data_IF_595170650207
#
_entry.id   IF_595170650207
#
_cell.length_a   1.000
_cell.length_b   1.000
_cell.length_c   1.000
_cell.angle_alpha   90.00
_cell.angle_beta   90.00
_cell.angle_gamma   90.00
#
_symmetry.space_group_name_H-M   'P 1'
#
loop_
_entity.id
_entity.type
_entity.pdbx_description
1 polymer ?
#
# COMPACT_ATOMS: atom_id res chain seq x y z
N UNK A 1 0.50 -0.77 -0.73
CA UNK A 1 0.23 0.10 -0.62
C UNK A 1 -0.29 0.25 0.85
N UNK A 2 -0.69 2.23 1.30
CA UNK A 2 -0.24 2.71 2.57
C UNK A 2 -1.43 2.59 3.25
N UNK A 3 -1.53 3.13 4.70
CA UNK A 3 -1.99 3.63 5.06
C UNK A 3 -1.73 4.96 5.55
N UNK A 4 -2.65 6.27 5.07
CA UNK A 4 -2.60 7.33 5.47
C UNK A 4 -3.46 8.47 6.17
N UNK A 5 -2.89 9.36 6.89
CA UNK A 5 -2.94 9.96 8.22
C UNK A 5 -2.77 11.44 7.73
N UNK A 6 -3.86 12.46 8.01
CA UNK A 6 -3.64 13.97 8.25
C UNK A 6 -3.72 14.05 9.91
N UNK A 7 -3.01 14.94 9.78
CA UNK A 7 -2.86 15.41 11.13
C UNK A 7 -3.27 17.36 11.14
N UNK A 8 -3.69 17.86 12.02
CA UNK A 8 -3.89 19.75 11.98
C UNK A 8 -2.81 19.61 12.76
N UNK A 9 -1.81 20.35 12.28
CA UNK A 9 -0.75 20.79 12.56
C UNK A 9 -0.63 22.59 13.11
N UNK A 10 -1.99 23.30 12.73
CA UNK A 10 -1.84 24.61 12.90
C UNK A 10 -2.87 25.47 12.42
N UNK A 11 -3.05 26.98 12.30
CA UNK A 11 -3.60 28.03 11.72
C UNK A 11 -2.65 28.70 10.84
N UNK A 12 -3.07 29.08 10.04
CA UNK A 12 -2.23 30.15 9.32
C UNK A 12 -2.64 31.68 9.19
N UNK A 13 -3.55 31.75 10.58
CA UNK A 13 -4.35 33.11 10.59
C UNK A 13 -4.75 32.38 12.20
N UNK A 14 -5.27 33.90 12.49
CA UNK A 14 -5.79 34.47 13.99
C UNK A 14 -7.47 33.52 14.22
N UNK A 15 -6.86 32.59 14.66
CA UNK A 15 -7.87 31.48 14.92
C UNK A 15 -8.80 32.13 16.10
N UNK A 16 -8.48 32.75 16.92
CA UNK A 16 -8.91 33.11 18.19
C UNK A 16 -10.00 33.83 18.17
N UNK A 17 -9.69 34.88 16.24
CA UNK A 17 -10.60 35.55 16.23
C UNK A 17 -11.93 35.45 15.27
N UNK A 18 -10.89 34.29 14.75
CA UNK A 18 -12.10 33.79 12.95
C UNK A 18 -12.20 32.11 13.42
N UNK A 19 -12.70 31.50 14.25
CA UNK A 19 -12.41 30.21 14.86
C UNK A 19 -12.73 29.30 13.61
N UNK A 20 -11.81 28.03 13.39
CA UNK A 20 -12.34 27.16 12.64
C UNK A 20 -14.00 26.78 13.12
N UNK A 21 -14.73 26.77 11.40
CA UNK A 21 -16.24 26.77 11.90
C UNK A 21 -16.41 25.17 11.91
N UNK A 22 -15.44 24.29 11.28
CA UNK A 22 -15.39 23.19 12.03
C UNK A 22 -14.84 22.49 13.28
N UNK A 23 -14.66 23.37 13.87
CA UNK A 23 -13.46 22.97 15.22
C UNK A 23 -12.79 22.16 14.82
N UNK A 24 -11.84 22.21 14.44
CA UNK A 24 -10.83 21.62 14.07
C UNK A 24 -9.90 21.94 15.49
N UNK A 25 -9.12 20.95 15.98
CA UNK A 25 -8.22 21.43 16.79
C UNK A 25 -6.58 20.95 16.30
N UNK A 26 -5.64 21.81 17.14
CA UNK A 26 -4.46 21.00 16.62
C UNK A 26 -4.17 19.58 17.32
N UNK A 27 -3.50 18.94 16.56
CA UNK A 27 -3.43 17.51 16.93
C UNK A 27 -4.88 16.54 16.86
N UNK A 28 -5.61 16.80 16.09
CA UNK A 28 -6.67 16.17 15.48
C UNK A 28 -6.68 15.17 14.23
N UNK A 29 -6.90 14.01 14.01
CA UNK A 29 -6.29 13.34 13.29
C UNK A 29 -7.72 12.87 12.37
N UNK A 30 -7.39 12.27 11.13
CA UNK A 30 -7.66 11.66 10.21
C UNK A 30 -7.12 10.61 9.60
N UNK A 31 -7.52 9.50 9.63
CA UNK A 31 -6.65 8.38 9.11
C UNK A 31 -7.71 7.43 7.93
N UNK A 32 -7.14 7.43 7.03
CA UNK A 32 -7.77 6.39 5.34
C UNK A 32 -6.81 4.71 5.49
N UNK A 33 -7.01 4.11 6.05
CA UNK A 33 -6.54 2.48 6.08
C UNK A 33 -6.90 1.65 4.83
N UNK A 34 -6.66 2.67 3.86
CA UNK A 34 -7.38 1.82 2.67
C UNK A 34 -8.84 0.77 2.19
N UNK A 35 -9.70 1.51 3.47
CA UNK A 35 -10.86 0.80 3.26
C UNK A 35 -11.64 1.81 3.99
N UNK A 36 -11.75 2.26 4.91
CA UNK A 36 -12.38 3.59 6.00
C UNK A 36 -11.29 4.39 6.42
N UNK A 37 -12.34 5.47 6.39
CA UNK A 37 -11.93 7.14 6.94
C UNK A 37 -12.26 7.20 8.42
N UNK A 38 -11.77 7.25 9.30
CA UNK A 38 -11.66 7.61 11.01
C UNK A 38 -11.26 8.88 10.94
N UNK A 39 -12.49 9.20 11.94
CA UNK A 39 -11.72 10.73 12.20
C UNK A 39 -12.77 11.96 11.77
N UNK A 40 -12.76 13.14 12.65
CA UNK A 40 -13.70 14.38 11.47
C UNK A 40 -13.13 14.75 10.67
N UNK A 41 -14.02 14.65 9.33
CA UNK A 41 -13.71 15.27 8.24
C UNK A 41 -14.86 16.72 7.82
N UNK A 42 -14.01 17.34 7.63
CA UNK A 42 -14.92 18.88 6.96
C UNK A 42 -15.01 18.65 5.58
N UNK A 43 -16.47 19.23 5.49
CA UNK A 43 -17.20 18.86 4.24
C UNK A 43 -16.53 19.47 2.74
N UNK A 44 -15.77 21.23 3.82
CA UNK A 44 -15.01 21.95 2.53
C UNK A 44 -13.69 21.32 2.11
N UNK A 45 -13.08 20.19 2.95
CA UNK A 45 -11.95 19.77 2.94
C UNK A 45 -12.10 18.15 2.42
N UNK A 46 -12.97 16.93 2.54
CA UNK A 46 -13.02 16.01 1.99
C UNK A 46 -12.87 16.25 0.43
N UNK A 47 -13.05 16.57 -0.42
CA UNK A 47 -12.38 16.44 -1.83
C UNK A 47 -10.94 16.70 -1.84
N UNK A 48 -10.79 17.62 -0.68
CA UNK A 48 -8.58 17.76 -0.87
C UNK A 48 -8.11 16.33 0.03
N UNK A 49 -8.85 15.76 0.81
CA UNK A 49 -8.07 14.85 1.31
C UNK A 49 -8.18 14.28 0.49
N UNK A 50 -9.62 13.25 0.05
CA UNK A 50 -9.73 12.12 -1.24
C UNK A 50 -8.38 12.65 -1.91
N UNK A 51 -7.89 13.38 -2.69
CA UNK A 51 -7.15 13.46 -3.63
C UNK A 51 -5.86 12.67 -3.18
N UNK A 52 -4.85 13.65 -1.63
CA UNK A 52 -4.03 13.22 -0.53
C UNK A 52 -3.77 12.12 -0.67
N UNK A 53 -5.31 11.37 0.52
CA UNK A 53 -5.50 10.09 0.59
C UNK A 53 -4.81 9.06 -0.31
N UNK A 54 -5.71 9.47 -1.78
CA UNK A 54 -5.71 8.46 -2.73
C UNK A 54 -3.66 8.55 -3.40
N UNK A 55 -3.42 9.70 -3.48
CA UNK A 55 -1.98 9.66 -4.24
C UNK A 55 -0.89 8.91 -2.60
N UNK A 56 -1.33 9.28 -1.72
CA UNK A 56 -0.34 8.40 -0.95
C UNK A 56 -0.85 6.97 -0.78
N UNK A 57 -2.07 6.73 -0.58
CA UNK A 57 -2.09 5.08 -0.29
C UNK A 57 -1.00 4.79 -1.92
N UNK A 58 -1.19 4.90 -3.02
CA UNK A 58 -0.74 4.05 -4.15
C UNK A 58 1.10 4.47 -4.26
N UNK A 59 1.25 5.52 -3.83
CA UNK A 59 2.93 5.58 -3.25
C UNK A 59 3.54 5.91 -2.55
N UNK A 60 2.67 5.88 -0.97
CA UNK A 60 3.53 6.03 0.03
C UNK A 60 4.06 7.73 0.24
N UNK A 61 3.91 8.62 -0.76
CA UNK A 61 4.81 9.84 -1.02
C UNK A 61 6.12 9.55 -1.79
N UNK A 62 6.41 8.20 -2.35
CA UNK A 62 7.65 8.16 -2.88
C UNK A 62 8.03 8.79 -4.42
N UNK A 63 6.59 8.93 -4.76
CA UNK A 63 6.27 9.41 -6.56
C UNK A 63 7.19 10.85 -6.80
N UNK A 64 7.90 11.27 -7.62
CA UNK A 64 7.93 13.11 -8.04
C UNK A 64 7.48 13.84 -8.36
N UNK A 65 7.64 14.94 -8.22
CA UNK A 65 6.44 16.11 -9.40
C UNK A 65 6.78 15.43 -10.62
N UNK A 66 5.69 15.96 -10.87
CA UNK A 66 5.36 15.62 -12.41
C UNK A 66 5.01 14.01 -12.85
N UNK A 67 4.98 13.26 -11.62
CA UNK A 67 4.59 11.54 -11.86
C UNK A 67 3.76 11.09 -11.13
N UNK A 68 3.03 10.92 -12.27
CA UNK A 68 1.47 10.25 -11.75
C UNK A 68 1.48 9.40 -10.36
N UNK A 69 1.25 9.46 -9.26
CA UNK A 69 0.99 8.76 -8.08
C UNK A 69 0.31 7.07 -8.26
N UNK A 70 -0.16 7.05 -8.92
CA UNK A 70 -1.47 5.79 -9.76
C UNK A 70 -0.12 5.08 -10.43
N UNK A 71 1.52 5.24 -11.04
CA UNK A 71 2.33 4.37 -11.01
C UNK A 71 2.81 3.46 -10.47
N UNK A 72 2.53 3.55 -9.22
CA UNK A 72 3.10 2.61 -8.08
C UNK A 72 2.60 1.23 -7.65
N UNK A 73 1.23 1.36 -7.95
CA UNK A 73 -0.02 0.27 -7.59
C UNK A 73 0.53 -1.10 -7.83
N UNK A 74 0.64 -1.63 -6.68
CA UNK A 74 0.87 -3.51 -7.60
C UNK A 74 -0.23 -3.85 -7.95
N UNK A 75 -1.46 -3.63 -8.28
CA UNK A 75 -2.79 -3.95 -9.06
C UNK A 75 -2.33 -3.61 -10.80
N UNK A 76 -1.32 -3.05 -11.29
CA UNK A 76 -1.32 -2.69 -12.86
C UNK A 76 0.06 -4.12 -12.52
N UNK A 77 0.70 -5.30 -11.82
CA UNK A 77 1.36 -6.26 -11.91
C UNK A 77 0.38 -7.47 -11.73
N UNK A 78 -0.96 -7.41 -11.18
CA UNK A 78 -1.53 -8.18 -11.46
C UNK A 78 -2.45 -9.22 -12.05
N UNK A 79 -2.97 -10.54 -12.21
CA UNK A 79 -3.75 -11.03 -13.45
C UNK A 79 -5.34 -10.49 -13.19
N UNK A 80 -6.16 -10.64 -14.05
CA UNK A 80 -7.65 -10.99 -13.56
C UNK A 80 -7.91 -11.74 -12.61
N UNK A 81 -8.68 -11.65 -11.97
CA UNK A 81 -9.72 -12.55 -10.81
C UNK A 81 -11.16 -12.15 -10.70
N UNK A 82 -11.59 -13.69 -10.09
CA UNK A 82 -12.58 -13.83 -9.59
C UNK A 82 -13.45 -14.03 -8.37
N UNK A 83 -14.48 -13.91 -7.56
CA UNK A 83 -15.18 -13.58 -6.62
C UNK A 83 -15.25 -15.03 -6.73
N UNK A 84 -14.39 -15.26 -5.26
CA UNK A 84 -14.53 -17.15 -4.76
C UNK A 84 -14.31 -16.86 -3.11
N UNK A 85 -15.60 -17.22 -2.30
CA UNK A 85 -15.17 -16.62 -0.84
C UNK A 85 -14.24 -18.11 -0.20
N UNK A 86 -14.04 -18.88 -1.03
CA UNK A 86 -12.92 -20.30 -0.57
C UNK A 86 -11.58 -19.62 -0.51
N UNK A 87 -11.64 -18.81 -1.03
CA UNK A 87 -10.02 -17.78 -0.98
C UNK A 87 -9.88 -17.07 -0.27
N UNK A 88 -10.97 -16.67 0.82
CA UNK A 88 -10.81 -15.68 1.85
C UNK A 88 -9.47 -15.74 2.60
N UNK A 89 -9.45 -17.39 3.21
CA UNK A 89 -8.16 -17.92 3.85
C UNK A 89 -6.57 -17.77 3.20
N UNK A 90 -6.27 -17.21 1.41
CA UNK A 90 -5.44 -16.93 1.29
C UNK A 90 -5.50 -15.00 1.23
N UNK A 91 -6.33 -14.44 0.62
CA UNK A 91 -6.21 -12.53 0.27
C UNK A 91 -7.04 -12.00 0.83
N UNK A 92 -7.56 -12.80 1.92
CA UNK A 92 -8.72 -12.06 2.93
C UNK A 92 -10.47 -11.65 2.63
N UNK A 93 -9.99 -11.52 1.57
CA UNK A 93 -11.32 -10.96 0.67
C UNK A 93 -11.89 -11.89 -0.43
N UNK A 94 -11.67 -12.96 -0.98
CA UNK A 94 -11.99 -13.80 -2.08
C UNK A 94 -11.39 -13.72 -3.42
N UNK A 95 -10.62 -13.23 -3.70
CA UNK A 95 -10.25 -13.27 -5.25
C UNK A 95 -9.40 -14.32 -5.34
N UNK A 96 -10.00 -15.00 -6.59
CA UNK A 96 -8.98 -15.95 -6.87
C UNK A 96 -8.52 -15.81 -8.50
N UNK A 97 -6.89 -15.87 -8.45
CA UNK A 97 -6.23 -15.38 -9.99
C UNK A 97 -7.43 -16.14 -10.65
N UNK A 98 -7.21 -15.75 -12.10
CA UNK A 98 -7.91 -16.46 -13.50
C UNK A 98 -6.40 -16.29 -14.13
N UNK A 99 -5.35 -17.11 -14.73
CA UNK A 99 -4.13 -16.52 -15.23
C UNK A 99 -4.42 -17.06 -16.73
N UNK A 100 -5.13 -17.68 -17.55
CA UNK A 100 -5.99 -17.31 -18.34
C UNK A 100 -7.55 -17.72 -18.39
N UNK A 101 -8.50 -17.20 -19.40
CA UNK A 101 -9.45 -16.92 -19.90
C UNK A 101 -9.51 -16.85 -21.45
N UNK A 102 -9.64 -18.25 -22.05
CA UNK A 102 -9.36 -18.93 -23.74
C UNK A 102 -10.55 -17.88 -24.14
N UNK A 103 -11.90 -18.01 -23.79
CA UNK A 103 -13.15 -17.17 -23.87
C UNK A 103 -12.99 -15.49 -24.41
N UNK A 104 -12.04 -14.83 -23.60
CA UNK A 104 -11.97 -13.45 -23.61
C UNK A 104 -10.37 -13.47 -24.06
N UNK A 105 -10.11 -14.25 -25.10
CA UNK A 105 -8.36 -14.48 -25.70
C UNK A 105 -7.61 -14.00 -24.54
N UNK A 106 -7.47 -13.90 -23.32
CA UNK A 106 -6.66 -13.83 -22.06
C UNK A 106 -5.75 -14.53 -21.80
N UNK A 107 -4.33 -14.52 -21.66
CA UNK A 107 -3.34 -15.36 -20.93
C UNK A 107 -2.40 -14.03 -19.87
N UNK A 108 -2.17 -14.26 -18.98
CA UNK A 108 -1.71 -13.66 -17.71
C UNK A 108 -0.06 -13.97 -18.42
N UNK A 109 0.35 -12.92 -18.91
CA UNK A 109 2.43 -13.14 -18.88
C UNK A 109 2.68 -12.66 -17.28
N UNK A 110 3.71 -13.11 -17.06
CA UNK A 110 3.68 -12.70 -15.35
C UNK A 110 5.26 -11.57 -15.73
N UNK A 111 5.25 -10.65 -15.24
CA UNK A 111 5.86 -9.41 -15.46
C UNK A 111 5.63 -8.42 -16.84
N UNK A 112 4.34 -8.79 -16.89
CA UNK A 112 3.65 -7.52 -18.03
C UNK A 112 2.98 -7.00 -17.36
N UNK A 113 2.46 -6.13 -17.89
CA UNK A 113 1.00 -5.00 -16.91
C UNK A 113 -0.08 -5.06 -17.76
N UNK A 114 -0.97 -5.33 -16.98
CA UNK A 114 -2.26 -5.61 -17.66
C UNK A 114 -3.32 -4.36 -18.24
N UNK A 115 -2.71 -3.67 -18.41
CA UNK A 115 -3.14 -2.64 -19.18
C UNK A 115 -2.32 -1.72 -19.78
N UNK A 116 -2.47 -1.64 -21.43
CA UNK A 116 -1.57 -0.85 -22.68
C UNK A 116 -1.04 0.78 -22.35
N UNK A 117 -1.79 1.14 -21.40
CA UNK A 117 -1.77 2.29 -21.22
C UNK A 117 -1.74 2.92 -19.53
N UNK A 118 -0.48 2.65 -18.93
CA UNK A 118 0.05 3.22 -17.69
C UNK A 118 -0.27 4.57 -17.37
N UNK A 119 -0.56 4.66 -16.08
CA UNK A 119 -0.77 6.09 -15.52
C UNK A 119 0.28 6.80 -15.94
N UNK A 120 0.30 8.45 -16.44
CA UNK A 120 1.30 9.05 -16.54
C UNK A 120 2.95 8.37 -17.72
N UNK A 121 2.02 7.48 -17.97
CA UNK A 121 3.13 6.96 -19.65
C UNK A 121 3.99 5.86 -19.37
N UNK A 122 4.09 5.07 -17.81
CA UNK A 122 5.38 4.35 -17.30
C UNK A 122 4.26 3.55 -15.89
N UNK A 123 4.73 2.42 -15.68
CA UNK A 123 4.82 2.09 -14.48
C UNK A 123 5.98 2.34 -13.55
N UNK A 124 6.55 1.77 -12.55
CA UNK A 124 7.16 2.39 -11.74
C UNK A 124 7.77 1.10 -10.67
N UNK A 125 9.08 0.74 -10.88
CA UNK A 125 9.20 -0.28 -9.92
C UNK A 125 10.37 -0.27 -8.79
N UNK A 126 10.42 -0.51 -7.54
CA UNK A 126 11.17 -0.29 -7.01
C UNK A 126 11.79 0.82 -6.53
N UNK A 127 12.37 1.25 -5.20
CA UNK A 127 13.01 2.00 -4.79
C UNK A 127 12.26 3.04 -3.80
N UNK A 128 11.20 2.59 -2.99
CA UNK A 128 10.06 3.95 -2.33
C UNK A 128 11.40 4.21 -0.68
N UNK A 129 12.67 5.25 -0.53
CA UNK A 129 12.90 5.38 -0.16
C UNK A 129 12.66 7.14 0.17
N UNK A 130 12.40 7.78 -0.60
CA UNK A 130 12.31 9.06 -0.46
C UNK A 130 10.53 9.20 0.08
N UNK A 131 9.97 9.69 1.39
CA UNK A 131 8.52 9.54 2.08
C UNK A 131 8.67 11.09 1.63
N UNK A 132 7.61 11.43 0.85
CA UNK A 132 6.93 12.93 0.43
C UNK A 132 5.61 13.09 1.47
N UNK A 133 5.70 14.46 2.31
CA UNK A 133 4.53 14.58 3.67
C UNK A 133 4.21 16.11 2.36
N UNK A 134 2.61 15.84 2.50
CA UNK A 134 1.83 16.57 1.96
C UNK A 134 1.35 17.50 3.10
N UNK A 135 1.39 18.98 2.30
CA UNK A 135 0.39 20.33 3.54
C UNK A 135 -0.64 20.56 2.25
N UNK A 136 -1.49 20.21 3.47
CA UNK A 136 -2.71 20.81 2.91
C UNK A 136 -3.38 21.98 3.80
N UNK A 137 -4.30 22.88 3.37
CA UNK A 137 -4.33 24.11 3.74
C UNK A 137 -5.81 24.45 3.37
N UNK A 138 -6.97 24.41 4.36
CA UNK A 138 -8.65 25.21 4.10
C UNK A 138 -8.14 25.97 3.53
N UNK A 139 -9.61 26.08 2.77
CA UNK A 139 -10.23 27.75 1.51
C UNK A 139 -10.53 28.50 2.48
N UNK A 140 -11.03 28.26 3.98
CA UNK A 140 -11.07 29.48 4.23
C UNK A 140 -9.92 30.81 4.97
N UNK A 141 -9.83 31.58 4.15
CA UNK A 141 -9.00 33.30 4.22
C UNK A 141 -9.18 33.62 5.27
N UNK A 142 -9.52 33.05 6.80
CA UNK A 142 -9.52 33.78 7.90
C UNK A 142 -9.28 32.81 8.54
N UNK A 143 -9.05 31.64 8.87
CA UNK A 143 -8.53 30.96 9.70
C UNK A 143 -7.39 30.17 9.36
N UNK A 144 -7.57 29.39 7.68
CA UNK A 144 -6.94 28.81 7.20
C UNK A 144 -5.98 27.66 8.00
N UNK A 145 -6.94 26.78 8.53
CA UNK A 145 -6.39 24.97 9.01
C UNK A 145 -5.60 24.30 8.21
N UNK A 146 -4.11 24.31 8.47
CA UNK A 146 -2.97 23.70 8.19
C UNK A 146 -3.00 22.00 8.92
N UNK A 147 -2.53 20.95 7.67
CA UNK A 147 -2.79 19.47 8.02
C UNK A 147 -1.26 19.17 7.19
N UNK A 148 -1.07 18.26 7.92
CA UNK A 148 0.45 17.22 7.77
C UNK A 148 -0.47 16.40 7.00
N UNK A 149 0.22 15.87 5.82
CA UNK A 149 -0.65 14.39 5.34
C UNK A 149 0.63 13.64 4.76
N UNK A 150 0.96 12.56 5.44
CA UNK A 150 1.62 11.11 4.90
C UNK A 150 0.92 10.03 5.29
N UNK A 151 2.02 9.22 4.67
CA UNK A 151 2.00 7.16 4.78
C UNK A 151 2.31 7.13 5.60
N UNK A 152 2.01 6.06 6.50
CA UNK A 152 2.41 5.72 7.99
C UNK A 152 2.41 4.48 8.28
N UNK A 153 1.84 3.45 7.64
CA UNK A 153 1.70 1.85 7.43
C UNK A 153 1.62 1.85 6.39
N UNK A 154 1.52 0.21 5.86
CA UNK A 154 0.91 -0.86 5.01
C UNK A 154 -0.86 -0.57 5.65
N UNK A 155 -1.42 -0.70 4.25
CA UNK A 155 -2.82 -0.60 4.09
C UNK A 155 -3.24 -2.26 4.24
N UNK A 156 -4.17 -2.31 5.01
CA UNK A 156 -4.04 -4.07 5.58
C UNK A 156 -5.43 -4.18 5.64
N UNK A 157 -6.79 -3.63 4.84
CA UNK A 157 -7.96 -3.68 4.57
C UNK A 157 -8.97 -3.97 2.93
N UNK A 158 -9.71 -3.51 2.99
CA UNK A 158 -10.57 -3.67 1.49
C UNK A 158 -9.80 -3.97 0.27
N UNK A 159 -9.40 -3.57 -0.52
CA UNK A 159 -9.01 -3.90 -1.72
C UNK A 159 -7.27 -4.09 -1.51
N UNK A 160 -6.78 -3.06 -0.40
CA UNK A 160 -5.26 -3.26 -0.02
C UNK A 160 -5.28 -4.86 0.26
N UNK A 161 -5.38 -5.33 1.44
CA UNK A 161 -5.62 -6.42 1.94
C UNK A 161 -4.51 -8.12 1.15
N UNK A 162 -5.27 -8.34 0.24
CA UNK A 162 -4.60 -9.30 -1.03
C UNK A 162 -3.30 -8.94 -1.34
N UNK A 163 -2.85 -7.70 -1.05
CA UNK A 163 -1.47 -7.16 -1.47
C UNK A 163 -0.27 -7.03 -0.17
N UNK A 164 -1.17 -6.28 1.07
CA UNK A 164 -0.70 -7.05 2.40
C UNK A 164 -0.56 -8.09 2.82
N UNK A 165 -1.23 -9.46 2.41
CA UNK A 165 -1.00 -10.45 3.22
C UNK A 165 0.61 -11.28 2.26
N UNK A 166 0.34 -10.53 0.75
CA UNK A 166 1.69 -10.61 -0.07
C UNK A 166 2.96 -10.27 0.57
N UNK A 167 2.95 -9.37 0.94
CA UNK A 167 3.70 -8.26 1.38
C UNK A 167 3.99 -9.14 2.69
N UNK A 168 3.14 -9.69 3.56
CA UNK A 168 3.50 -10.40 4.73
C UNK A 168 4.42 -11.70 4.38
N UNK A 169 4.20 -12.50 3.45
CA UNK A 169 4.67 -13.90 2.76
C UNK A 169 5.98 -13.10 2.18
N UNK A 170 6.30 -12.46 1.60
CA UNK A 170 7.82 -11.76 1.08
C UNK A 170 8.29 -11.61 2.31
N UNK A 171 8.14 -10.46 3.50
CA UNK A 171 8.78 -10.56 4.89
C UNK A 171 9.07 -11.46 5.34
N UNK A 172 8.31 -12.43 5.41
CA UNK A 172 8.98 -13.98 5.86
C UNK A 172 9.76 -14.65 5.61
N UNK A 173 9.85 -14.62 4.14
CA UNK A 173 11.00 -15.24 3.42
C UNK A 173 12.35 -14.70 3.34
N UNK A 174 12.25 -13.30 3.56
CA UNK A 174 13.28 -12.30 4.02
C UNK A 174 13.37 -12.31 5.41
N UNK A 175 12.98 -13.13 6.48
CA UNK A 175 13.16 -13.20 7.37
C UNK A 175 14.05 -14.44 8.08
N UNK A 176 13.40 -15.37 7.37
CA UNK A 176 13.82 -16.84 7.46
C UNK A 176 15.03 -16.91 5.90
N UNK A 177 15.45 -15.78 5.78
CA UNK A 177 16.89 -16.25 4.47
C UNK A 177 17.51 -14.14 4.22
N UNK A 178 18.14 -13.86 5.63
CA UNK A 178 18.66 -12.49 5.54
C UNK A 178 19.64 -12.69 4.40
N UNK A 179 19.40 -10.84 3.78
CA UNK A 179 20.55 -10.88 3.00
C UNK A 179 20.24 -11.55 1.63
N UNK A 180 19.22 -11.79 1.32
CA UNK A 180 18.79 -12.60 -0.13
C UNK A 180 18.43 -11.50 -1.15
N UNK A 181 18.73 -11.68 -2.26
CA UNK A 181 18.70 -10.69 -3.14
C UNK A 181 17.46 -10.87 -3.99
N UNK A 182 17.31 -9.61 -4.10
CA UNK A 182 15.68 -8.99 -4.56
C UNK A 182 15.29 -9.73 -5.26
N UNK A 183 16.33 -10.44 -6.92
CA UNK A 183 15.80 -10.84 -8.09
C UNK A 183 15.92 -12.31 -7.42
N UNK A 184 16.04 -12.56 -6.70
CA UNK A 184 15.62 -14.24 -6.16
C UNK A 184 14.84 -14.34 -5.03
N UNK A 185 14.02 -13.37 -4.86
CA UNK A 185 12.96 -13.41 -3.58
C UNK A 185 11.76 -14.70 -4.30
N UNK A 186 11.45 -14.30 -5.64
CA UNK A 186 10.70 -15.26 -6.44
C UNK A 186 10.62 -16.34 -5.92
N UNK A 187 12.15 -17.16 -6.06
CA UNK A 187 12.44 -19.16 -6.07
C UNK A 187 12.33 -19.61 -4.47
N UNK A 188 11.84 -18.53 -3.78
CA UNK A 188 11.47 -18.96 -2.19
C UNK A 188 10.16 -19.40 -2.25
N UNK A 189 9.20 -19.21 -3.31
CA UNK A 189 7.87 -19.40 -3.16
C UNK A 189 7.75 -20.85 -4.35
N UNK A 190 6.91 -21.85 -3.69
CA UNK A 190 6.39 -22.60 -4.71
C UNK A 190 5.79 -21.94 -6.22
N UNK A 191 5.45 -22.96 -6.64
CA UNK A 191 4.37 -23.01 -8.03
C UNK A 191 3.28 -22.59 -7.44
N UNK A 192 2.80 -22.97 -6.37
CA UNK A 192 1.37 -23.19 -5.69
C UNK A 192 0.93 -21.91 -5.11
N UNK A 193 2.53 -21.20 -4.08
CA UNK A 193 2.32 -20.00 -3.79
C UNK A 193 2.22 -18.71 -4.56
N UNK A 194 2.99 -18.81 -6.06
CA UNK A 194 2.86 -18.03 -6.77
C UNK A 194 1.92 -17.82 -7.78
N UNK A 195 1.24 -19.14 -8.48
CA UNK A 195 0.07 -18.87 -9.15
C UNK A 195 -1.48 -18.74 -8.44
N UNK A 196 -1.66 -19.54 -7.23
CA UNK A 196 -2.79 -19.80 -6.79
C UNK A 196 -3.39 -19.11 -5.80
N UNK A 197 -2.63 -18.18 -5.05
CA UNK A 197 -2.88 -17.02 -4.48
C UNK A 197 -3.62 -15.92 -5.02
N UNK A 198 -3.81 -14.36 -5.00
CA UNK A 198 -4.25 -13.55 -5.90
C UNK A 198 -3.33 -12.41 -4.41
N UNK A 199 -2.36 -10.90 -5.70
CA UNK A 199 -2.28 -11.57 -7.01
C UNK A 199 -1.14 -12.33 -6.90
N UNK A 200 -1.03 -12.73 -8.36
CA UNK A 200 0.02 -13.85 -8.81
C UNK A 200 1.25 -13.19 -8.60
N UNK A 201 2.61 -13.79 -8.02
CA UNK A 201 3.50 -13.09 -8.44
C UNK A 201 4.51 -13.49 -9.39
N UNK A 202 4.88 -12.29 -10.01
CA UNK A 202 6.00 -12.19 -10.65
C UNK A 202 7.19 -11.48 -9.67
N UNK A 203 8.59 -11.11 -11.01
CA UNK A 203 9.82 -10.29 -10.29
C UNK A 203 9.19 -8.57 -10.02
N UNK A 204 8.48 -8.04 -10.91
CA UNK A 204 8.01 -6.85 -10.67
C UNK A 204 7.33 -6.55 -9.66
N UNK A 205 6.12 -7.63 -9.73
CA UNK A 205 5.12 -7.16 -8.42
C UNK A 205 5.98 -7.16 -7.20
N UNK A 206 7.04 -7.98 -6.93
CA UNK A 206 7.59 -8.54 -6.21
C UNK A 206 8.89 -7.31 -5.50
N UNK A 207 9.31 -6.52 -6.82
CA UNK A 207 9.91 -5.35 -6.37
C UNK A 207 9.30 -3.97 -6.05
N UNK A 208 7.29 -3.96 -6.78
CA UNK A 208 6.92 -2.84 -5.74
C UNK A 208 6.83 -3.38 -4.49
N UNK A 209 6.17 -4.45 -3.94
CA UNK A 209 5.62 -4.61 -2.68
C UNK A 209 6.88 -4.68 -2.00
N UNK A 210 8.15 -5.22 -2.03
CA UNK A 210 9.42 -4.97 -1.54
C UNK A 210 10.14 -2.94 -1.21
N UNK A 211 9.77 -1.90 -2.38
CA UNK A 211 9.50 -1.25 -2.18
C UNK A 211 8.66 -0.49 -1.12
N UNK A 212 7.41 -1.27 -0.87
CA UNK A 212 6.16 -0.58 -0.22
C UNK A 212 6.91 -0.97 1.44
N UNK A 213 7.26 -2.11 1.88
CA UNK A 213 8.25 -2.34 2.81
C UNK A 213 9.19 -1.45 2.88
N UNK A 214 10.09 -1.32 2.10
CA UNK A 214 11.52 -0.45 1.97
C UNK A 214 10.72 0.98 2.82
N UNK A 215 9.46 1.45 2.09
CA UNK A 215 9.80 2.78 2.39
C UNK A 215 9.06 2.71 3.82
N UNK A 216 8.54 1.82 4.36
CA UNK A 216 7.90 2.17 5.43
C UNK A 216 9.12 1.56 6.14
N UNK A 217 9.87 1.22 6.50
CA UNK A 217 10.92 1.16 7.68
C UNK A 217 11.12 -0.71 7.80
N UNK A 218 10.42 -1.26 7.13
CA UNK A 218 10.36 -2.71 7.68
C UNK A 218 10.91 -3.79 6.85
N UNK A 219 11.83 -3.35 6.05
CA UNK A 219 13.17 -3.83 4.96
C UNK A 219 13.93 -2.98 4.62
N UNK A 220 15.16 -3.54 4.80
CA UNK A 220 16.39 -2.11 3.97
C UNK A 220 17.24 -3.05 2.82
N UNK A 221 17.11 -2.20 2.01
CA UNK A 221 17.84 -2.75 0.66
C UNK A 221 18.68 -2.06 0.25
N UNK A 222 19.81 -3.33 0.81
CA UNK A 222 21.29 -2.47 -0.03
C UNK A 222 22.33 -3.78 -0.54
N UNK A 223 22.83 -2.90 -1.53
CA UNK A 223 23.51 -3.66 -2.69
C UNK A 223 22.26 -4.80 -3.13
N UNK A 224 21.25 -4.47 -3.87
CA UNK A 224 20.23 -5.46 -4.23
C UNK A 224 19.53 -6.54 -3.02
N UNK A 225 20.63 -6.90 -1.67
CA UNK A 225 20.45 -7.37 -0.29
C UNK A 225 19.58 -7.16 0.34
N UNK A 226 18.37 -7.69 0.46
CA UNK A 226 17.15 -7.46 1.59
C UNK A 226 17.04 -8.28 2.76
N UNK A 227 16.75 -7.27 3.74
CA UNK A 227 17.42 -7.81 5.58
C UNK A 227 16.04 -7.06 5.74
N UNK A 228 15.07 -8.04 6.80
CA UNK A 228 14.22 -7.41 7.48
C UNK A 228 14.96 -6.33 8.63
N UNK A 229 14.24 -5.45 9.15
CA UNK A 229 14.54 -4.86 10.37
C UNK A 229 13.92 -5.27 11.36
N UNK A 230 14.36 -4.98 12.47
CA UNK A 230 13.08 -5.28 14.03
C UNK A 230 12.12 -4.76 13.71
N UNK A 231 11.68 -3.79 13.20
CA UNK A 231 10.02 -3.34 13.01
C UNK A 231 9.56 -3.71 12.06
N UNK A 232 9.75 -4.58 11.08
CA UNK A 232 9.55 -5.80 10.28
C UNK A 232 8.89 -7.02 10.53
N UNK A 233 10.21 -7.68 11.46
CA UNK A 233 9.78 -8.75 12.46
C UNK A 233 8.54 -8.65 13.15
N UNK A 234 8.19 -6.99 14.02
CA UNK A 234 7.69 -6.81 14.76
C UNK A 234 6.33 -7.00 14.24
N UNK A 235 5.76 -6.24 12.65
CA UNK A 235 5.04 -6.22 11.81
C UNK A 235 4.00 -7.56 11.35
N UNK A 236 5.60 -8.37 11.11
CA UNK A 236 4.80 -9.83 10.60
C UNK A 236 4.53 -10.29 12.00
N UNK A 237 4.74 -10.41 12.94
CA UNK A 237 4.37 -10.69 14.10
C UNK A 237 2.93 -10.26 14.64
N UNK A 238 3.51 -9.48 14.38
CA UNK A 238 1.29 -8.66 14.53
C UNK A 238 0.31 -9.39 13.49
N UNK A 239 0.95 -9.12 12.04
CA UNK A 239 0.39 -9.60 11.00
C UNK A 239 -0.38 -11.66 11.36
N UNK A 240 0.52 -11.85 12.24
CA UNK A 240 0.88 -13.67 12.65
C UNK A 240 -0.59 -13.93 13.26
N UNK A 241 -0.79 -12.96 14.79
CA UNK A 241 -1.59 -13.17 15.77
C UNK A 241 -2.75 -12.83 15.18
N UNK A 242 -2.99 -11.54 14.54
CA UNK A 242 -4.59 -11.11 13.64
C UNK A 242 -5.01 -12.42 12.54
N UNK A 243 -4.01 -13.42 12.15
CA UNK A 243 -4.49 -14.50 11.71
C UNK A 243 -5.18 -15.06 12.24
N UNK A 244 -6.43 -16.22 11.70
CA UNK A 244 -6.85 -17.66 11.90
C UNK A 244 -5.82 -18.56 11.82
N UNK A 245 -5.97 -19.54 12.26
CA UNK A 245 -4.87 -20.99 12.26
C UNK A 245 -4.88 -21.49 10.53
N UNK A 246 -5.83 -21.16 10.04
CA UNK A 246 -6.43 -21.77 8.77
C UNK A 246 -5.60 -20.84 7.65
N UNK A 247 -5.64 -19.39 8.09
CA UNK A 247 -4.92 -18.45 7.23
C UNK A 247 -3.35 -18.39 7.47
N UNK A 248 -2.74 -19.22 8.31
CA UNK A 248 -1.83 -18.39 8.67
C UNK A 248 -0.85 -19.83 8.34
N UNK A 249 -1.65 -21.08 7.91
CA UNK A 249 -1.38 -22.56 7.51
C UNK A 249 -1.50 -22.19 5.59
N UNK A 250 -2.47 -21.72 5.21
CA UNK A 250 -2.23 -21.12 3.90
C UNK A 250 -1.44 -20.43 3.42
N UNK A 251 -0.96 -19.19 4.44
CA UNK A 251 -0.15 -18.50 3.80
C UNK A 251 1.36 -18.75 3.90
N UNK A 252 1.85 -20.18 4.97
CA UNK A 252 2.85 -20.44 4.92
C UNK A 252 3.63 -19.53 5.94
N UNK A 253 2.68 -18.87 7.41
CA UNK A 253 3.60 -17.73 8.12
C UNK A 253 2.83 -18.24 9.64
#
# INVERSE_FOLDING_TARGET
MFKVKATVIGFDKDEQKYPCHFRYKIGDEIVYDGETITGRVCPSMAPVFGRAFNDLLASGGRHKEGEAPGSYFPFWHSPLSVYDPTYKKYDGVGFRPTPARPDEDYEFVADETLFDNPPGGKYIIGKGTNKRELSLVCGDKHTLTRFKVEAFDLADKGDSLPYYRREMSILNKIILKPGIALNRILNEFTKDEIINIYPILGQKIIAVLVGELELMGYVEVNNEKVNATEKGKEKLASCKKSLTPQERQALKL
#
